data_IF_450667326867
#
_entry.id   IF_450667326867
#
_cell.length_a   1.000
_cell.length_b   1.000
_cell.length_c   1.000
_cell.angle_alpha   90.00
_cell.angle_beta   90.00
_cell.angle_gamma   90.00
#
_symmetry.space_group_name_H-M   'P 1'
#
loop_
_entity.id
_entity.type
_entity.pdbx_description
1 polymer ?
#
# COMPACT_ATOMS: atom_id res chain seq x y z
N UNK A 1 -13.86 9.86 20.93
CA UNK A 1 -13.14 8.48 20.71
C UNK A 1 -11.72 8.71 19.92
N UNK A 2 -10.63 8.15 19.85
CA UNK A 2 -9.91 8.19 18.75
C UNK A 2 -10.11 7.50 17.96
N UNK A 3 -10.35 8.03 16.37
CA UNK A 3 -10.60 7.89 15.29
C UNK A 3 -9.07 7.59 14.24
N UNK A 4 -9.72 5.64 13.81
CA UNK A 4 -8.78 5.59 12.70
C UNK A 4 -9.09 6.20 11.20
N UNK A 5 -8.50 6.03 10.38
CA UNK A 5 -8.74 6.25 8.92
C UNK A 5 -8.27 5.02 8.06
N UNK A 6 -10.21 4.96 7.98
CA UNK A 6 -10.05 3.54 6.89
C UNK A 6 -10.50 3.90 5.67
N UNK A 7 -9.86 3.28 4.65
CA UNK A 7 -9.85 3.33 3.24
C UNK A 7 -10.54 2.22 2.82
N UNK A 8 -11.76 2.39 2.29
CA UNK A 8 -12.69 1.65 1.29
C UNK A 8 -12.82 1.39 0.33
N UNK A 9 -12.13 0.11 -0.75
CA UNK A 9 -12.24 0.13 -2.00
C UNK A 9 -13.53 -0.03 -2.44
N UNK A 10 -13.87 0.47 -3.75
CA UNK A 10 -14.84 0.15 -4.89
C UNK A 10 -14.69 0.16 -5.78
N UNK A 11 -15.78 -0.92 -6.44
CA UNK A 11 -15.71 -0.66 -8.11
C UNK A 11 -16.71 0.54 -8.37
N UNK A 12 -16.00 1.32 -9.48
CA UNK A 12 -16.53 2.23 -9.92
C UNK A 12 -17.76 1.99 -11.66
N UNK A 13 -18.78 2.81 -12.01
CA UNK A 13 -19.11 2.55 -13.16
C UNK A 13 -20.24 4.15 -13.57
N UNK A 14 -19.12 4.15 -14.70
CA UNK A 14 -19.77 5.62 -15.39
C UNK A 14 -20.55 5.31 -16.81
N UNK A 15 -21.46 6.14 -17.16
CA UNK A 15 -21.53 5.75 -18.67
C UNK A 15 -20.39 6.09 -19.57
N UNK A 16 -20.24 5.82 -21.23
CA UNK A 16 -19.43 6.12 -22.11
C UNK A 16 -19.09 7.96 -21.97
N UNK A 17 -20.33 8.47 -22.42
CA UNK A 17 -19.75 10.30 -21.81
C UNK A 17 -19.26 10.63 -20.38
N UNK A 18 -19.41 9.66 -19.47
CA UNK A 18 -18.37 9.85 -18.20
C UNK A 18 -17.04 9.59 -18.49
N UNK A 19 -17.17 7.98 -18.91
CA UNK A 19 -15.88 8.01 -19.36
C UNK A 19 -14.41 8.87 -20.26
N UNK A 20 -15.40 9.70 -21.25
CA UNK A 20 -14.95 10.87 -22.16
C UNK A 20 -14.48 11.97 -21.33
N UNK A 21 -15.30 12.21 -20.23
CA UNK A 21 -15.45 13.32 -19.45
C UNK A 21 -14.28 13.45 -18.29
N UNK A 22 -13.64 11.83 -17.95
CA UNK A 22 -12.78 11.43 -16.54
C UNK A 22 -11.66 11.45 -17.79
N UNK A 23 -11.69 11.16 -19.02
CA UNK A 23 -10.63 10.98 -19.90
C UNK A 23 -10.24 12.63 -20.01
N UNK A 24 -10.88 13.45 -19.99
CA UNK A 24 -10.80 14.94 -20.46
C UNK A 24 -10.08 15.66 -18.82
N UNK A 25 -10.85 15.37 -17.96
CA UNK A 25 -10.31 16.08 -16.76
C UNK A 25 -9.22 15.60 -16.21
N UNK A 26 -8.62 14.03 -16.42
CA UNK A 26 -7.42 13.48 -16.32
C UNK A 26 -6.03 14.14 -17.20
N UNK A 27 -6.52 14.46 -18.46
CA UNK A 27 -5.73 15.67 -18.93
C UNK A 27 -5.44 16.60 -18.68
N UNK A 28 -6.37 17.80 -18.74
CA UNK A 28 -5.91 19.04 -17.73
C UNK A 28 -5.17 18.66 -16.17
N UNK A 29 -5.78 17.70 -15.32
CA UNK A 29 -5.44 17.33 -13.95
C UNK A 29 -3.41 17.45 -14.96
N UNK A 30 -3.43 16.63 -15.70
CA UNK A 30 -1.43 16.11 -16.32
C UNK A 30 -1.27 17.67 -16.82
N UNK A 31 -1.47 18.17 -17.31
CA UNK A 31 -0.96 19.66 -17.50
C UNK A 31 -1.03 20.34 -16.74
N UNK A 32 -1.97 20.67 -15.58
CA UNK A 32 -1.23 21.33 -14.53
C UNK A 32 -0.23 21.21 -13.62
N UNK A 33 -0.37 19.03 -13.53
CA UNK A 33 0.54 18.59 -12.65
C UNK A 33 2.20 18.82 -13.30
N UNK A 34 2.33 19.41 -14.97
CA UNK A 34 3.61 19.73 -15.12
C UNK A 34 3.89 20.80 -15.41
N UNK A 35 2.81 21.76 -15.73
CA UNK A 35 3.15 22.89 -15.22
C UNK A 35 3.12 23.08 -13.43
N UNK A 36 3.01 23.05 -12.71
CA UNK A 36 3.44 23.09 -11.43
C UNK A 36 4.78 22.54 -11.03
N UNK A 37 5.58 21.38 -12.25
CA UNK A 37 7.20 21.18 -12.14
C UNK A 37 7.72 21.83 -12.99
N UNK A 38 7.01 22.77 -13.76
CA UNK A 38 7.79 23.70 -14.84
C UNK A 38 7.82 25.32 -13.75
N UNK A 39 7.18 25.52 -13.66
CA UNK A 39 7.26 26.88 -12.39
C UNK A 39 8.16 26.55 -11.50
N UNK A 40 8.08 25.00 -10.78
CA UNK A 40 8.86 24.78 -9.49
C UNK A 40 10.56 24.76 -9.62
N UNK A 41 10.66 24.30 -10.92
CA UNK A 41 12.08 24.23 -11.60
C UNK A 41 12.14 25.74 -11.60
N UNK A 42 11.95 26.81 -12.42
CA UNK A 42 12.29 27.88 -12.66
C UNK A 42 12.48 28.44 -11.74
N UNK A 43 11.77 28.52 -10.91
CA UNK A 43 11.45 29.27 -9.26
C UNK A 43 12.92 29.13 -8.84
N UNK A 44 13.45 28.04 -8.75
CA UNK A 44 14.45 27.29 -8.04
C UNK A 44 15.71 27.44 -8.56
N UNK A 45 15.88 27.25 -9.72
CA UNK A 45 16.66 28.17 -10.98
C UNK A 45 17.17 29.63 -10.46
N UNK A 46 15.63 30.45 -10.57
CA UNK A 46 16.26 32.13 -10.55
C UNK A 46 16.26 32.27 -8.76
N UNK A 47 15.69 32.12 -8.15
CA UNK A 47 15.74 32.26 -6.70
C UNK A 47 15.91 31.32 -5.44
N UNK A 48 16.37 30.32 -5.89
CA UNK A 48 16.97 29.02 -4.99
C UNK A 48 15.91 28.75 -4.06
N UNK A 49 14.34 29.35 -4.06
CA UNK A 49 13.28 28.62 -3.42
C UNK A 49 11.91 28.08 -4.15
N UNK A 50 11.00 27.69 -3.52
CA UNK A 50 9.70 27.25 -4.36
C UNK A 50 8.70 28.05 -3.32
N UNK A 51 7.52 28.30 -4.00
CA UNK A 51 6.29 29.13 -3.42
C UNK A 51 6.05 27.46 -2.18
N UNK A 52 5.08 28.07 -1.64
CA UNK A 52 4.47 27.84 -0.47
C UNK A 52 3.21 27.06 -0.90
N UNK A 53 3.06 25.53 -0.56
CA UNK A 53 1.61 25.00 -1.02
C UNK A 53 0.13 26.23 -1.16
N UNK A 54 0.24 26.66 -0.16
CA UNK A 54 -0.76 28.20 0.01
C UNK A 54 -0.82 28.75 -1.38
N UNK A 55 0.45 29.75 -1.20
CA UNK A 55 0.75 30.65 -2.39
C UNK A 55 0.03 29.52 -3.52
N UNK A 56 0.53 28.76 -3.76
CA UNK A 56 0.03 28.09 -5.09
C UNK A 56 -1.83 27.64 -5.23
N UNK A 57 -2.04 27.45 -4.44
CA UNK A 57 -3.60 27.65 -3.74
C UNK A 57 -4.03 28.71 -4.11
N UNK A 58 -3.18 29.79 -4.09
CA UNK A 58 -3.83 31.30 -4.02
C UNK A 58 -4.06 31.78 -5.64
N UNK A 59 -2.73 31.03 -6.15
CA UNK A 59 -2.35 31.51 -7.32
C UNK A 59 -3.49 30.38 -8.56
N UNK A 60 -3.84 29.02 -7.81
CA UNK A 60 -4.63 28.38 -8.98
C UNK A 60 -6.26 28.80 -8.53
N UNK A 61 -6.67 29.13 -7.49
CA UNK A 61 -7.56 30.16 -7.54
C UNK A 61 -7.71 31.26 -8.57
N UNK A 62 -7.16 31.86 -8.52
CA UNK A 62 -6.87 32.85 -9.63
C UNK A 62 -7.37 32.17 -11.21
N UNK A 63 -6.41 31.35 -11.30
CA UNK A 63 -6.54 30.66 -12.81
C UNK A 63 -7.38 30.16 -12.92
N UNK A 64 -8.35 29.11 -11.80
CA UNK A 64 -9.50 29.06 -12.43
C UNK A 64 -10.66 30.06 -12.43
N UNK A 65 -10.71 31.44 -12.00
CA UNK A 65 -11.58 31.67 -12.63
C UNK A 65 -11.66 32.55 -13.69
N UNK A 66 -10.31 32.32 -14.32
CA UNK A 66 -10.02 32.54 -15.74
C UNK A 66 -10.48 31.81 -16.86
N UNK A 67 -10.30 30.60 -16.39
CA UNK A 67 -10.13 29.39 -17.53
C UNK A 67 -11.81 28.70 -17.04
N UNK A 68 -12.02 28.47 -18.48
CA UNK A 68 -13.51 28.36 -18.19
C UNK A 68 -13.86 26.39 -17.59
N UNK A 69 -13.00 25.98 -17.99
CA UNK A 69 -12.61 24.09 -18.30
C UNK A 69 -12.84 24.35 -16.21
N UNK A 70 -11.73 24.86 -15.60
CA UNK A 70 -11.19 25.04 -13.95
C UNK A 70 -12.59 25.77 -13.33
N UNK A 71 -13.00 26.90 -13.86
CA UNK A 71 -13.94 27.28 -13.07
C UNK A 71 -15.49 26.65 -13.09
N UNK A 72 -15.67 25.96 -13.75
CA UNK A 72 -16.77 24.65 -13.88
C UNK A 72 -16.37 23.41 -12.78
N UNK A 73 -15.10 23.43 -12.54
CA UNK A 73 -14.30 22.03 -11.83
C UNK A 73 -14.35 22.51 -10.14
N UNK A 74 -15.42 21.35 -9.82
CA UNK A 74 -14.72 21.28 -8.17
C UNK A 74 -13.40 21.87 -7.61
N UNK A 75 -12.43 22.73 -7.04
CA UNK A 75 -11.61 23.41 -6.76
C UNK A 75 -10.76 22.00 -5.93
N UNK A 76 -11.72 21.24 -5.50
CA UNK A 76 -10.95 19.91 -4.67
C UNK A 76 -10.01 19.45 -5.98
N UNK A 77 -10.44 19.33 -7.03
CA UNK A 77 -9.71 18.54 -7.91
C UNK A 77 -8.46 19.21 -8.50
N UNK A 78 -8.40 20.38 -8.59
CA UNK A 78 -6.91 21.16 -8.64
C UNK A 78 -6.19 21.09 -7.69
N UNK A 79 -6.82 21.36 -6.44
CA UNK A 79 -5.96 21.02 -5.54
C UNK A 79 -5.15 20.00 -5.07
N UNK A 80 -6.28 18.89 -5.63
CA UNK A 80 -5.28 17.21 -5.22
C UNK A 80 -4.72 17.25 -5.89
N UNK A 81 -4.23 18.14 -7.24
CA UNK A 81 -2.91 18.11 -8.17
C UNK A 81 -1.80 18.60 -7.55
N UNK A 82 -2.13 19.83 -7.16
CA UNK A 82 -1.19 20.58 -6.08
C UNK A 82 -0.09 19.56 -5.12
N UNK A 83 -1.35 19.05 -4.57
CA UNK A 83 -1.02 18.30 -3.06
C UNK A 83 -0.20 16.88 -3.75
N UNK A 84 -0.05 16.81 -5.00
CA UNK A 84 0.36 15.60 -5.65
C UNK A 84 1.85 15.78 -5.89
N UNK A 85 1.67 17.07 -6.63
CA UNK A 85 2.66 17.93 -6.96
C UNK A 85 3.59 17.92 -5.74
N UNK A 86 3.37 18.39 -4.92
CA UNK A 86 4.44 19.02 -3.27
C UNK A 86 4.45 17.65 -2.91
N UNK A 87 3.57 16.38 -2.52
CA UNK A 87 4.40 15.45 -2.15
C UNK A 87 5.74 14.47 -2.71
N UNK A 88 5.59 14.95 -3.98
CA UNK A 88 6.40 14.34 -5.11
C UNK A 88 7.76 15.00 -5.05
N UNK A 89 7.30 16.71 -5.16
CA UNK A 89 9.08 17.49 -4.42
C UNK A 89 9.27 17.59 -2.97
N UNK A 90 8.59 17.41 -1.82
CA UNK A 90 8.76 16.90 -0.61
C UNK A 90 9.33 15.32 -0.40
N UNK A 91 8.96 14.36 -1.17
CA UNK A 91 9.73 13.00 -1.50
C UNK A 91 11.01 13.53 -2.41
N UNK A 92 11.09 14.00 -2.93
CA UNK A 92 12.81 14.22 -3.52
C UNK A 92 13.46 15.02 -2.58
N UNK A 93 13.00 15.82 -1.90
CA UNK A 93 14.38 16.79 -1.15
C UNK A 93 14.43 15.52 0.11
N UNK A 94 13.40 15.47 0.63
CA UNK A 94 13.53 14.27 1.79
C UNK A 94 14.75 12.76 1.50
N UNK A 95 14.62 12.50 0.46
CA UNK A 95 15.56 11.54 -0.08
C UNK A 95 16.82 12.10 0.07
N UNK A 96 16.90 12.84 -0.69
CA UNK A 96 18.10 14.00 -0.98
C UNK A 96 19.04 13.88 0.20
N UNK A 97 18.10 14.50 1.29
CA UNK A 97 18.68 14.83 2.81
C UNK A 97 19.28 13.78 3.41
N UNK A 98 18.48 12.41 3.04
CA UNK A 98 19.44 11.13 3.62
C UNK A 98 20.69 10.38 2.98
N UNK A 99 21.26 11.58 1.65
CA UNK A 99 22.06 10.88 1.60
C UNK A 99 21.36 9.52 0.45
N UNK A 100 19.96 9.33 -0.16
CA UNK A 100 19.94 8.65 -1.09
C UNK A 100 20.12 9.46 -2.32
N UNK A 101 19.85 8.82 -3.80
CA UNK A 101 19.97 9.11 -5.10
C UNK A 101 18.60 9.04 -5.46
N UNK A 102 17.94 9.83 -5.30
CA UNK A 102 16.23 9.90 -5.78
C UNK A 102 16.70 10.23 -7.28
N UNK A 103 15.45 9.83 -8.15
CA UNK A 103 15.39 10.80 -9.32
C UNK A 103 14.09 11.68 -8.89
N UNK A 104 14.61 12.37 -10.15
CA UNK A 104 13.99 13.92 -9.61
C UNK A 104 12.88 13.89 -10.44
N UNK A 105 11.33 14.71 -9.61
CA UNK A 105 10.14 14.61 -10.45
C UNK A 105 9.63 14.90 -11.42
N UNK A 106 9.48 14.16 -12.40
CA UNK A 106 9.10 14.20 -13.92
C UNK A 106 7.81 14.48 -14.48
N UNK A 107 7.42 14.64 -15.18
CA UNK A 107 6.32 15.29 -16.05
C UNK A 107 5.28 14.48 -16.11
N UNK A 108 4.91 13.93 -16.80
CA UNK A 108 3.29 13.03 -16.10
C UNK A 108 3.04 12.87 -17.91
N UNK A 109 2.94 12.05 -18.82
CA UNK A 109 2.24 12.46 -19.92
C UNK A 109 0.59 12.18 -19.37
N UNK A 110 -0.36 12.68 -20.28
CA UNK A 110 -1.93 12.60 -19.97
C UNK A 110 -1.83 10.92 -19.68
N UNK A 111 -1.56 9.90 -20.64
CA UNK A 111 -1.55 8.48 -20.60
C UNK A 111 -1.43 7.86 -18.92
N UNK A 112 -0.16 8.39 -18.37
CA UNK A 112 0.01 8.25 -16.90
C UNK A 112 -0.51 8.77 -15.80
N UNK A 113 -1.26 9.55 -16.00
CA UNK A 113 -1.88 10.35 -15.17
C UNK A 113 -3.46 9.93 -15.29
N UNK A 114 -3.47 8.50 -13.62
CA UNK A 114 -4.91 8.05 -13.82
C UNK A 114 -5.85 8.14 -13.01
N UNK A 115 -5.55 8.78 -12.00
CA UNK A 115 -6.08 8.95 -10.33
C UNK A 115 -6.74 10.84 -10.42
N UNK A 116 -7.68 10.93 -10.13
CA UNK A 116 -8.52 12.10 -9.33
C UNK A 116 -8.09 12.06 -7.89
N UNK A 117 -7.49 12.85 -7.30
CA UNK A 117 -8.16 12.58 -5.74
C UNK A 117 -8.36 14.43 -5.29
N UNK A 118 -9.20 13.97 -4.74
CA UNK A 118 -10.04 14.90 -3.68
C UNK A 118 -9.64 15.21 -2.15
N UNK A 119 -8.52 15.68 -1.52
CA UNK A 119 -7.94 15.60 -0.29
C UNK A 119 -9.01 16.47 1.00
N UNK A 120 -9.86 17.40 0.27
CA UNK A 120 -11.31 17.79 0.98
C UNK A 120 -12.48 17.43 0.27
N UNK A 121 -13.50 16.84 1.06
CA UNK A 121 -14.22 16.25 0.58
C UNK A 121 -15.67 16.84 1.36
N UNK A 122 -17.19 17.31 0.84
CA UNK A 122 -18.09 17.33 1.30
C UNK A 122 -19.10 16.52 1.71
N UNK A 123 -19.45 16.22 2.98
CA UNK A 123 -20.53 14.70 2.88
C UNK A 123 -21.77 14.60 1.64
N UNK A 124 -22.04 15.60 1.05
CA UNK A 124 -22.97 15.41 -0.42
C UNK A 124 -22.01 14.71 -1.51
N UNK A 125 -21.02 14.66 -1.46
CA UNK A 125 -19.91 13.91 -2.52
C UNK A 125 -20.19 12.75 -2.72
N UNK A 126 -20.66 12.07 -1.52
CA UNK A 126 -20.92 10.15 -1.69
C UNK A 126 -22.27 10.58 -1.27
N UNK A 127 -23.15 9.32 -1.76
CA UNK A 127 -24.55 9.62 -0.90
C UNK A 127 -25.05 7.91 -1.73
N UNK A 128 -26.14 7.69 -0.74
CA UNK A 128 -27.07 6.92 -1.48
C UNK A 128 -28.13 7.33 -2.75
N UNK A 129 -28.19 6.45 -3.85
CA UNK A 129 -29.09 6.10 -4.88
C UNK A 129 -29.90 4.94 -4.61
N UNK A 130 -30.50 4.89 -5.63
CA UNK A 130 -31.71 3.26 -5.61
C UNK A 130 -30.96 2.67 -5.69
N UNK A 131 -29.59 2.32 -6.35
CA UNK A 131 -28.70 1.03 -6.66
C UNK A 131 -28.02 0.58 -5.50
N UNK A 132 -27.60 1.82 -4.74
CA UNK A 132 -26.30 1.75 -4.05
C UNK A 132 -25.69 2.71 -3.07
N UNK A 133 -24.11 3.84 -3.58
CA UNK A 133 -24.13 4.48 -3.50
C UNK A 133 -23.90 5.40 -5.46
N UNK A 134 -23.47 7.01 -5.12
CA UNK A 134 -22.73 7.66 -6.08
C UNK A 134 -22.01 8.61 -5.44
N UNK A 135 -20.74 8.32 -6.67
CA UNK A 135 -20.02 9.70 -6.27
C UNK A 135 -20.69 11.14 -6.47
N UNK A 136 -20.80 12.26 -6.50
CA UNK A 136 -21.30 13.60 -6.85
C UNK A 136 -19.97 14.73 -6.95
N UNK A 137 -19.21 15.27 -7.89
CA UNK A 137 -18.48 16.23 -7.79
C UNK A 137 -18.37 17.19 -8.91
N UNK A 138 -18.41 18.38 -8.50
CA UNK A 138 -18.52 19.31 -9.83
C UNK A 138 -17.68 19.53 -11.07
N UNK A 139 -18.31 19.07 -12.01
CA UNK A 139 -17.24 19.13 -13.26
C UNK A 139 -17.15 17.67 -13.25
N UNK A 140 -17.64 16.77 -12.65
CA UNK A 140 -16.96 15.18 -12.76
C UNK A 140 -17.98 14.39 -13.28
N UNK A 141 -18.13 13.48 -13.95
CA UNK A 141 -19.68 12.25 -14.06
C UNK A 141 -19.86 11.89 -13.06
N UNK A 142 -21.38 11.65 -13.08
CA UNK A 142 -22.36 10.51 -11.60
C UNK A 142 -21.04 9.44 -11.98
N UNK A 143 -20.49 8.76 -10.77
CA UNK A 143 -20.15 7.12 -10.62
C UNK A 143 -20.83 6.29 -9.82
N UNK A 144 -21.59 5.45 -10.24
CA UNK A 144 -21.77 4.58 -9.46
C UNK A 144 -21.22 3.89 -8.53
N UNK A 145 -21.03 3.33 -7.08
CA UNK A 145 -20.41 2.67 -6.67
C UNK A 145 -21.24 1.63 -6.76
N UNK A 146 -20.30 0.03 -7.24
CA UNK A 146 -20.64 -1.11 -6.44
C UNK A 146 -20.53 -1.66 -5.29
N UNK A 147 -21.57 -0.84 -4.78
CA UNK A 147 -21.10 -1.58 -2.60
C UNK A 147 -21.58 -3.02 -2.61
N UNK A 148 -21.08 -4.31 -1.27
CA UNK A 148 -21.60 -4.93 -1.08
C UNK A 148 -22.18 -4.91 0.12
N UNK A 149 -22.02 -3.61 0.89
CA UNK A 149 -21.99 -3.58 2.44
C UNK A 149 -22.55 -1.84 2.39
N UNK A 150 -22.87 -1.38 3.54
CA UNK A 150 -23.18 0.43 3.54
C UNK A 150 -21.69 0.92 4.20
N UNK A 151 -21.73 2.11 3.48
CA UNK A 151 -20.48 3.06 3.59
C UNK A 151 -20.87 3.30 5.32
N UNK A 152 -19.49 3.79 5.70
CA UNK A 152 -19.82 4.57 6.98
C UNK A 152 -20.41 6.15 6.62
N UNK A 153 -21.16 6.75 8.31
CA UNK A 153 -21.72 8.19 7.21
C UNK A 153 -20.82 9.28 6.81
N UNK A 154 -21.06 9.98 6.48
CA UNK A 154 -20.69 10.70 4.71
C UNK A 154 -19.95 11.63 5.73
N UNK A 155 -20.29 11.79 6.82
CA UNK A 155 -19.98 13.03 7.50
C UNK A 155 -17.98 12.30 8.24
N UNK A 156 -18.34 11.32 8.23
CA UNK A 156 -17.06 10.75 8.51
C UNK A 156 -15.49 10.47 6.78
N UNK A 157 -16.18 10.73 5.56
CA UNK A 157 -15.51 10.96 4.88
C UNK A 157 -14.37 12.12 4.84
N UNK A 158 -12.99 11.61 4.78
CA UNK A 158 -12.13 12.82 4.95
C UNK A 158 -11.58 12.91 3.26
N UNK A 159 -11.90 11.75 2.58
CA UNK A 159 -11.05 12.28 0.90
C UNK A 159 -11.60 11.00 0.40
N UNK A 160 -11.58 11.65 -1.19
CA UNK A 160 -11.47 10.41 -2.03
C UNK A 160 -10.74 10.64 -3.06
N UNK A 161 -11.00 9.05 -3.80
CA UNK A 161 -9.55 9.21 -5.21
C UNK A 161 -9.97 8.34 -5.85
N UNK A 162 -10.40 8.63 -7.43
CA UNK A 162 -10.99 7.91 -8.36
C UNK A 162 -10.19 7.72 -8.90
N UNK A 163 -9.75 6.45 -9.27
CA UNK A 163 -8.86 5.59 -10.52
C UNK A 163 -9.12 5.29 -11.83
N UNK A 164 -8.91 5.40 -13.17
CA UNK A 164 -9.24 5.27 -14.17
C UNK A 164 -8.45 5.26 -14.77
N UNK A 165 -8.97 3.37 -15.25
CA UNK A 165 -7.98 2.80 -16.51
C UNK A 165 -8.39 2.39 -17.77
N UNK A 166 -9.58 3.54 -17.97
CA UNK A 166 -10.21 3.56 -19.82
C UNK A 166 -10.80 2.90 -19.86
N UNK A 167 -11.68 1.80 -18.77
CA UNK A 167 -12.91 1.69 -18.82
C UNK A 167 -13.26 1.33 -17.66
N UNK A 168 -12.27 0.84 -16.62
CA UNK A 168 -12.40 0.39 -15.27
C UNK A 168 -12.25 2.03 -14.41
N UNK A 169 -13.35 1.94 -13.28
CA UNK A 169 -12.90 3.66 -12.49
C UNK A 169 -13.40 2.46 -11.29
N UNK A 170 -11.93 2.82 -10.34
CA UNK A 170 -12.11 2.20 -8.70
C UNK A 170 -12.41 3.41 -7.80
N UNK A 171 -12.90 3.23 -6.98
CA UNK A 171 -12.79 4.51 -5.99
C UNK A 171 -12.52 4.48 -4.91
N UNK A 172 -11.21 5.11 -3.87
CA UNK A 172 -10.61 4.72 -2.91
C UNK A 172 -11.64 5.70 -1.88
N UNK A 173 -12.48 5.75 -0.69
CA UNK A 173 -13.07 6.53 0.13
C UNK A 173 -12.45 6.61 1.23
N UNK A 174 -11.67 7.24 1.75
CA UNK A 174 -10.73 7.45 2.79
C UNK A 174 -11.89 8.07 4.62
N UNK A 175 -12.63 7.14 5.00
CA UNK A 175 -13.11 7.59 6.19
C UNK A 175 -12.59 7.70 8.12
N UNK A 176 -12.32 8.35 8.79
CA UNK A 176 -12.41 8.49 10.04
C UNK A 176 -13.24 7.68 10.62
N UNK A 177 -12.83 6.66 11.09
CA UNK A 177 -14.11 5.79 11.82
C UNK A 177 -13.13 5.85 13.13
N UNK A 178 -14.66 5.25 14.31
CA UNK A 178 -14.30 5.16 15.57
C UNK A 178 -13.81 3.77 15.81
N UNK A 179 -12.66 3.52 16.15
CA UNK A 179 -11.69 2.65 16.95
C UNK A 179 -12.74 1.58 17.49
N UNK A 180 -12.85 0.36 17.14
CA UNK A 180 -13.68 -0.61 17.61
C UNK A 180 -12.79 -1.77 18.56
N UNK A 181 -12.49 -1.81 19.71
CA UNK A 181 -11.21 -2.37 20.13
C UNK A 181 -12.38 -3.92 20.28
N UNK A 182 -11.26 -4.76 20.37
CA UNK A 182 -12.12 -6.45 19.92
C UNK A 182 -11.90 -6.90 21.83
N UNK A 183 -12.61 -7.62 22.43
CA UNK A 183 -12.23 -8.11 23.65
C UNK A 183 -11.47 -8.55 24.12
N UNK A 184 -10.29 -8.27 25.20
CA UNK A 184 -9.22 -8.55 25.87
C UNK A 184 -8.57 -10.55 25.35
N UNK A 185 -7.59 -10.12 25.10
CA UNK A 185 -6.90 -11.82 24.38
C UNK A 185 -5.88 -12.12 25.54
N UNK A 186 -5.43 -13.18 26.13
CA UNK A 186 -4.67 -13.06 26.89
C UNK A 186 -3.60 -13.62 26.37
N UNK A 187 -3.65 -14.20 25.13
CA UNK A 187 -2.73 -15.37 23.88
C UNK A 187 -1.73 -14.30 23.65
N UNK A 188 -0.60 -14.96 23.03
CA UNK A 188 0.67 -14.11 22.36
C UNK A 188 1.25 -14.96 21.42
N UNK A 189 1.67 -14.42 20.52
CA UNK A 189 2.01 -15.12 19.10
C UNK A 189 3.45 -14.63 18.81
N UNK A 190 4.60 -15.29 18.45
CA UNK A 190 5.37 -14.72 17.92
C UNK A 190 5.77 -15.20 16.09
N UNK A 191 5.48 -14.17 15.38
CA UNK A 191 5.73 -14.66 14.17
C UNK A 191 7.27 -14.50 13.23
N UNK A 192 7.27 -15.82 13.19
CA UNK A 192 8.67 -15.92 11.91
C UNK A 192 8.08 -15.90 10.21
N UNK A 193 8.63 -14.77 9.78
CA UNK A 193 8.53 -14.72 8.20
C UNK A 193 9.59 -15.25 7.30
N UNK A 194 9.18 -17.01 6.85
CA UNK A 194 10.27 -17.87 5.64
C UNK A 194 9.33 -17.31 4.40
N UNK A 195 10.00 -18.05 3.48
CA UNK A 195 10.01 -18.71 2.63
C UNK A 195 9.53 -19.82 2.20
N UNK A 196 9.57 -20.74 2.92
CA UNK A 196 9.48 -22.15 2.93
C UNK A 196 7.75 -22.12 3.43
N UNK A 197 7.42 -21.48 4.78
CA UNK A 197 6.56 -21.36 5.12
C UNK A 197 6.22 -19.85 4.83
N UNK A 198 4.86 -19.21 4.84
CA UNK A 198 4.81 -17.57 4.57
C UNK A 198 5.04 -16.91 6.09
N UNK A 199 4.33 -17.68 6.97
CA UNK A 199 4.44 -17.42 8.57
C UNK A 199 4.69 -18.87 9.45
N UNK A 200 5.52 -18.50 9.97
CA UNK A 200 5.59 -20.08 11.10
C UNK A 200 5.01 -19.08 12.52
N UNK A 201 4.59 -19.97 13.35
CA UNK A 201 4.16 -18.96 14.87
C UNK A 201 4.83 -19.65 15.98
N UNK A 202 4.66 -19.18 16.74
CA UNK A 202 5.30 -19.57 18.03
C UNK A 202 4.35 -21.07 18.73
N UNK A 203 2.95 -20.65 18.41
CA UNK A 203 2.28 -21.98 18.97
C UNK A 203 2.28 -23.32 18.01
N UNK A 204 3.42 -23.03 16.63
CA UNK A 204 3.46 -24.31 15.52
C UNK A 204 2.73 -24.09 14.33
N UNK A 205 1.68 -23.51 14.90
CA UNK A 205 1.02 -23.06 12.89
C UNK A 205 1.44 -22.77 11.96
N UNK A 206 1.96 -22.96 10.86
CA UNK A 206 2.77 -22.95 9.60
C UNK A 206 1.47 -22.63 8.38
N UNK A 207 1.26 -21.26 8.24
CA UNK A 207 0.50 -20.80 6.78
C UNK A 207 1.76 -20.98 6.00
N UNK A 208 1.17 -21.66 4.83
CA UNK A 208 1.76 -22.19 3.61
C UNK A 208 1.99 -20.80 2.66
N UNK A 209 3.33 -20.95 2.04
CA UNK A 209 3.95 -20.26 1.26
C UNK A 209 2.97 -20.21 0.23
N UNK A 210 2.72 -18.53 -0.33
CA UNK A 210 1.67 -17.75 -1.47
C UNK A 210 2.89 -19.24 -2.93
N UNK A 211 1.87 -19.54 -3.27
CA UNK A 211 2.04 -20.13 -4.89
C UNK A 211 1.25 -19.12 -5.89
N UNK A 212 2.85 -18.27 -6.94
CA UNK A 212 2.69 -17.26 -7.44
C UNK A 212 2.02 -17.82 -8.65
N UNK A 213 1.51 -17.04 -9.77
CA UNK A 213 0.93 -17.69 -10.92
C UNK A 213 2.04 -17.49 -11.98
N UNK A 214 3.48 -17.97 -11.91
CA UNK A 214 4.72 -17.74 -12.39
C UNK A 214 4.71 -18.43 -14.13
N UNK A 215 3.97 -19.81 -14.11
CA UNK A 215 4.02 -20.17 -15.12
C UNK A 215 2.66 -19.35 -15.85
N UNK A 216 1.77 -18.75 -15.81
CA UNK A 216 0.49 -18.86 -16.67
C UNK A 216 0.70 -17.42 -16.66
N UNK A 217 1.65 -16.32 -15.83
CA UNK A 217 2.33 -14.85 -16.35
C UNK A 217 3.22 -15.10 -17.64
N UNK A 218 4.03 -16.37 -17.32
CA UNK A 218 4.82 -16.22 -17.71
C UNK A 218 4.93 -16.97 -19.07
N UNK A 219 4.16 -17.88 -19.83
CA UNK A 219 3.15 -17.94 -20.78
C UNK A 219 2.87 -16.75 -21.60
N UNK A 220 1.96 -15.78 -20.95
CA UNK A 220 1.09 -14.60 -21.53
C UNK A 220 2.77 -13.59 -21.75
N UNK A 221 3.26 -13.65 -20.84
CA UNK A 221 4.81 -12.42 -21.79
C UNK A 221 5.36 -13.18 -22.72
N UNK A 222 5.60 -14.49 -23.18
CA UNK A 222 6.37 -14.68 -24.28
C UNK A 222 5.31 -14.42 -25.35
N UNK A 223 3.86 -14.91 -25.12
CA UNK A 223 2.74 -14.85 -26.41
C UNK A 223 2.82 -13.43 -26.19
N UNK A 224 2.99 -12.26 -26.05
CA UNK A 224 2.97 -11.08 -26.22
C UNK A 224 4.18 -10.37 -26.63
N UNK A 225 5.67 -10.97 -26.45
CA UNK A 225 6.88 -10.60 -26.49
C UNK A 225 6.41 -11.24 -28.19
N UNK A 226 6.18 -12.29 -28.28
CA UNK A 226 6.15 -12.91 -30.11
C UNK A 226 5.19 -12.42 -30.81
N UNK A 227 4.68 -10.77 -30.87
CA UNK A 227 3.88 -10.07 -31.32
C UNK A 227 4.65 -8.55 -31.82
N UNK A 228 4.66 -8.12 -33.23
CA UNK A 228 4.80 -6.88 -33.29
C UNK A 228 4.56 -5.87 -32.25
N UNK A 229 5.28 -5.36 -32.22
CA UNK A 229 5.50 -3.99 -31.08
C UNK A 229 4.19 -3.49 -32.01
N UNK A 230 3.61 -3.17 -30.87
CA UNK A 230 1.99 -1.96 -30.52
C UNK A 230 1.39 -2.39 -31.56
N UNK A 231 1.39 -3.55 -32.45
CA UNK A 231 0.59 -4.20 -32.99
C UNK A 231 -1.48 -4.44 -32.48
N UNK A 232 -2.14 -4.94 -33.21
CA UNK A 232 -3.66 -4.74 -32.64
C UNK A 232 -3.49 -6.01 -31.53
N UNK A 233 -2.24 -7.07 -32.02
CA UNK A 233 -2.31 -8.46 -31.33
C UNK A 233 -1.41 -7.98 -30.30
N UNK A 234 -0.68 -7.26 -30.06
CA UNK A 234 0.54 -7.42 -29.21
C UNK A 234 -0.22 -6.19 -28.30
N UNK A 235 -1.33 -5.21 -28.48
CA UNK A 235 -2.19 -4.23 -27.34
C UNK A 235 -3.05 -4.92 -27.01
N UNK A 236 -3.68 -6.30 -27.33
CA UNK A 236 -4.72 -7.22 -26.63
C UNK A 236 -3.96 -7.87 -25.92
N UNK A 237 -3.28 -8.63 -26.16
CA UNK A 237 -2.10 -9.72 -25.33
C UNK A 237 -1.31 -9.16 -24.25
N UNK A 238 -1.39 -7.95 -24.50
CA UNK A 238 -0.68 -6.88 -23.08
C UNK A 238 -1.39 -6.43 -22.23
N UNK A 239 -2.90 -6.30 -22.79
CA UNK A 239 -4.14 -6.07 -22.16
C UNK A 239 -4.20 -7.45 -20.95
N UNK A 240 -4.87 -8.74 -21.85
CA UNK A 240 -4.23 -9.84 -20.85
C UNK A 240 -3.37 -10.09 -19.94
N UNK A 241 -2.26 -10.04 -20.08
CA UNK A 241 -0.71 -10.06 -19.35
C UNK A 241 -1.39 -9.22 -18.59
N UNK A 242 -1.62 -7.62 -18.23
CA UNK A 242 -1.47 -6.95 -17.15
C UNK A 242 -3.18 -7.08 -16.34
N UNK A 243 -3.94 -7.82 -16.84
CA UNK A 243 -5.16 -8.32 -16.10
C UNK A 243 -4.46 -9.80 -15.50
N UNK A 244 -3.54 -10.51 -15.98
CA UNK A 244 -3.45 -11.48 -15.32
C UNK A 244 -2.28 -11.17 -14.10
N UNK A 245 -1.77 -9.98 -13.96
CA UNK A 245 -0.96 -9.36 -13.00
C UNK A 245 -1.62 -9.06 -11.77
N UNK A 246 -2.91 -8.24 -12.49
CA UNK A 246 -3.50 -7.27 -11.27
C UNK A 246 -4.36 -8.44 -10.20
N UNK A 247 -4.93 -9.24 -11.48
CA UNK A 247 -5.49 -10.37 -10.82
C UNK A 247 -4.90 -11.30 -9.66
N UNK A 248 -3.68 -11.66 -10.04
CA UNK A 248 -2.76 -11.93 -8.96
C UNK A 248 -2.34 -11.30 -8.03
N UNK A 249 -2.38 -9.72 -8.11
CA UNK A 249 -2.39 -9.09 -6.45
C UNK A 249 -3.69 -9.43 -5.93
N UNK A 250 -4.66 -9.05 -6.29
CA UNK A 250 -5.79 -8.90 -5.76
C UNK A 250 -5.71 -9.93 -4.81
N UNK A 251 -5.50 -11.38 -5.68
CA UNK A 251 -6.11 -12.51 -4.79
C UNK A 251 -4.49 -12.49 -3.69
N UNK A 252 -3.48 -11.98 -3.35
CA UNK A 252 -2.58 -11.90 -2.82
C UNK A 252 -2.76 -10.62 -1.69
N UNK A 253 -3.39 -10.01 -2.07
CA UNK A 253 -3.63 -9.00 -0.83
C UNK A 253 -4.73 -9.53 -0.07
N UNK A 254 -6.00 -9.67 -0.74
CA UNK A 254 -7.34 -10.94 0.19
C UNK A 254 -6.45 -11.83 1.21
N UNK A 255 -5.48 -12.54 0.89
CA UNK A 255 -4.97 -13.55 1.66
C UNK A 255 -4.39 -13.22 2.64
N UNK A 256 -3.11 -11.49 2.08
CA UNK A 256 -2.84 -11.08 3.17
C UNK A 256 -3.99 -11.02 4.70
N UNK A 257 -4.91 -10.02 4.21
CA UNK A 257 -6.18 -9.44 5.17
C UNK A 257 -6.65 -10.57 5.80
N UNK A 258 -7.28 -11.60 5.09
CA UNK A 258 -7.38 -13.06 6.03
C UNK A 258 -6.29 -13.67 7.05
N UNK A 259 -5.23 -13.42 6.63
CA UNK A 259 -4.25 -13.64 7.58
C UNK A 259 -3.82 -12.36 8.71
N UNK A 260 -3.80 -11.66 8.53
CA UNK A 260 -3.64 -10.84 9.82
C UNK A 260 -5.09 -10.24 9.87
N UNK A 261 -6.33 -10.43 9.89
CA UNK A 261 -7.53 -10.37 10.47
C UNK A 261 -7.66 -11.70 11.70
N UNK A 262 -7.39 -12.66 11.01
CA UNK A 262 -7.15 -13.86 12.02
C UNK A 262 -6.56 -13.64 12.69
N UNK A 263 -4.87 -13.23 12.99
CA UNK A 263 -4.03 -13.64 13.63
C UNK A 263 -4.46 -12.17 14.84
N UNK A 264 -4.95 -10.92 14.48
CA UNK A 264 -5.56 -9.82 14.98
C UNK A 264 -6.17 -10.27 16.29
N UNK A 265 -7.92 -10.96 15.56
CA UNK A 265 -8.56 -11.56 16.75
C UNK A 265 -8.15 -12.84 17.05
N UNK A 266 -7.46 -14.05 16.89
CA UNK A 266 -6.67 -14.76 18.32
C UNK A 266 -6.01 -13.93 19.11
N UNK A 267 -4.61 -13.26 19.00
CA UNK A 267 -4.32 -12.87 19.63
C UNK A 267 -4.22 -11.29 20.57
N UNK A 268 -3.97 -11.46 21.60
CA UNK A 268 -3.96 -9.98 22.17
C UNK A 268 -2.33 -8.98 21.93
N UNK A 269 -1.68 -9.82 21.51
CA UNK A 269 -0.09 -9.89 21.77
C UNK A 269 0.35 -10.17 20.32
N UNK A 270 1.00 -9.29 19.79
CA UNK A 270 1.56 -10.42 18.39
C UNK A 270 3.43 -9.54 18.17
N UNK A 271 4.13 -10.35 18.00
CA UNK A 271 5.81 -10.01 17.63
C UNK A 271 6.02 -10.59 16.40
N UNK A 272 6.81 -9.94 15.89
CA UNK A 272 7.65 -10.18 14.57
C UNK A 272 8.37 -9.29 14.72
N UNK A 273 9.33 -9.53 13.41
CA UNK A 273 10.97 -9.38 12.96
C UNK A 273 10.62 -7.75 12.40
N UNK A 274 11.57 -7.08 12.71
CA UNK A 274 11.77 -5.96 12.49
C UNK A 274 12.55 -6.03 10.74
N UNK A 275 12.58 -7.04 9.65
CA UNK A 275 12.97 -7.28 8.73
C UNK A 275 12.73 -5.76 7.76
N UNK A 276 14.44 -5.47 7.79
CA UNK A 276 14.26 -4.92 6.44
C UNK A 276 14.13 -5.08 4.82
N UNK A 277 13.15 -5.88 4.64
CA UNK A 277 12.91 -6.13 3.39
C UNK A 277 13.62 -5.80 1.98
N UNK A 278 13.84 -4.37 1.99
CA UNK A 278 14.65 -3.71 1.12
C UNK A 278 16.20 -4.02 1.03
N UNK A 279 16.27 -3.94 2.51
CA UNK A 279 18.05 -4.61 2.97
C UNK A 279 18.27 -5.54 2.59
N UNK A 280 17.31 -6.57 2.85
CA UNK A 280 17.83 -8.15 2.68
C UNK A 280 17.73 -8.45 0.76
N UNK A 281 16.90 -8.16 -0.16
CA UNK A 281 17.10 -7.95 -1.07
C UNK A 281 18.75 -7.48 -2.21
N UNK A 282 18.88 -5.69 -1.13
CA UNK A 282 19.74 -5.42 -1.57
C UNK A 282 21.47 -6.47 -1.44
N UNK A 283 20.77 -6.28 -0.56
CA UNK A 283 23.10 -7.35 0.10
C UNK A 283 22.47 -8.41 -0.51
N UNK A 284 21.33 -9.05 -1.22
CA UNK A 284 21.73 -10.77 -1.85
C UNK A 284 21.92 -10.50 -3.47
N UNK A 285 21.79 -9.26 -3.83
CA UNK A 285 22.49 -8.55 -5.27
C UNK A 285 21.75 -9.51 -6.21
N UNK A 286 22.40 -9.69 -7.99
CA UNK A 286 22.15 -10.57 -8.73
C UNK A 286 21.87 -11.80 -8.25
N UNK A 287 23.18 -12.07 -7.69
CA UNK A 287 23.72 -13.67 -7.03
C UNK A 287 22.44 -14.89 -6.28
N UNK A 288 21.60 -13.61 -5.49
CA UNK A 288 20.84 -14.03 -5.14
C UNK A 288 19.16 -13.83 -5.96
N UNK A 289 19.26 -13.92 -7.07
CA UNK A 289 17.72 -13.61 -7.76
C UNK A 289 16.79 -14.34 -7.39
N UNK A 290 17.06 -15.47 -7.32
CA UNK A 290 16.03 -16.70 -7.41
C UNK A 290 15.16 -16.18 -5.97
N UNK A 291 16.61 -16.21 -4.48
CA UNK A 291 15.78 -16.00 -3.45
C UNK A 291 15.41 -14.65 -3.15
N UNK A 292 15.51 -13.85 -3.80
CA UNK A 292 15.38 -12.18 -4.00
C UNK A 292 13.57 -11.97 -4.25
N UNK A 293 13.52 -13.18 -5.90
CA UNK A 293 12.39 -13.09 -6.03
C UNK A 293 11.30 -13.53 -4.80
N UNK A 294 11.61 -14.64 -4.41
CA UNK A 294 10.90 -15.39 -3.48
C UNK A 294 9.71 -15.00 -2.41
N UNK A 295 11.47 -13.94 -2.01
CA UNK A 295 11.06 -12.47 -0.85
C UNK A 295 10.00 -11.79 -0.87
N UNK A 296 10.01 -11.55 -2.18
CA UNK A 296 9.00 -10.38 -2.91
C UNK A 296 8.16 -10.96 -3.25
N UNK A 297 7.25 -12.46 -3.17
CA UNK A 297 6.55 -13.19 -3.76
C UNK A 297 5.34 -12.97 -2.03
N UNK A 298 5.86 -13.30 -1.38
CA UNK A 298 5.63 -13.73 -0.08
C UNK A 298 4.84 -12.51 0.62
N UNK A 299 4.86 -11.20 0.27
CA UNK A 299 4.51 -10.03 0.53
C UNK A 299 4.65 -9.50 2.03
N UNK A 300 5.71 -9.86 2.82
CA UNK A 300 5.72 -10.01 3.62
C UNK A 300 5.86 -8.16 4.95
N UNK A 301 6.18 -7.02 4.18
CA UNK A 301 5.95 -6.23 4.13
C UNK A 301 4.36 -5.34 3.92
N UNK A 302 3.69 -6.06 3.03
CA UNK A 302 2.25 -5.81 3.33
C UNK A 302 1.66 -6.46 4.38
N UNK A 303 2.05 -7.43 5.13
CA UNK A 303 1.36 -8.09 6.52
C UNK A 303 2.01 -7.68 7.31
N UNK A 304 3.07 -7.06 7.89
CA UNK A 304 3.90 -5.70 8.27
C UNK A 304 2.86 -4.80 8.45
N UNK A 305 2.80 -3.99 7.89
CA UNK A 305 1.61 -2.63 7.20
C UNK A 305 0.47 -3.33 7.59
N UNK A 306 -0.08 -4.45 7.47
CA UNK A 306 -1.59 -4.75 7.77
C UNK A 306 -1.69 -4.89 9.03
N UNK A 307 -0.64 -5.46 9.93
CA UNK A 307 -0.84 -5.80 11.49
C UNK A 307 -0.84 -4.38 12.26
N UNK A 308 0.27 -3.98 11.11
CA UNK A 308 0.11 -2.25 12.43
C UNK A 308 -0.93 -1.56 12.76
N UNK A 309 -1.97 -1.45 11.85
CA UNK A 309 -3.26 -0.64 11.70
C UNK A 309 -4.17 -1.35 12.12
N UNK A 310 -4.28 -2.77 12.06
CA UNK A 310 -5.30 -3.55 12.60
C UNK A 310 -4.91 -4.08 13.94
N UNK A 311 -4.37 -4.15 14.06
CA UNK A 311 -3.69 -4.66 16.02
C UNK A 311 -4.12 -2.91 16.52
N UNK A 312 -3.32 -1.77 16.18
CA UNK A 312 -4.35 -0.69 16.70
C UNK A 312 -5.52 -0.22 16.67
N UNK A 313 -6.35 -0.33 15.82
CA UNK A 313 -8.03 -0.83 15.57
C UNK A 313 -8.68 -1.56 16.47
N UNK A 314 -7.60 -2.57 16.91
CA UNK A 314 -8.69 -3.70 17.42
C UNK A 314 -8.04 -4.09 18.93
N UNK A 315 -7.19 -3.04 18.91
CA UNK A 315 -6.74 -2.43 20.86
C UNK A 315 -5.71 -3.74 20.86
N UNK A 316 -5.08 -4.24 20.09
CA UNK A 316 -4.03 -5.22 20.01
C UNK A 316 -2.33 -5.42 20.27
N UNK A 317 -1.62 -5.43 20.92
CA UNK A 317 0.00 -4.74 20.95
C UNK A 317 0.29 -5.58 20.34
N UNK A 318 1.25 -5.09 19.39
CA UNK A 318 2.08 -5.46 17.97
C UNK A 318 3.78 -4.54 18.52
N UNK A 319 4.66 -5.84 18.69
CA UNK A 319 5.82 -5.79 18.87
C UNK A 319 7.17 -6.20 17.91
N UNK A 320 7.77 -5.13 17.55
CA UNK A 320 9.12 -5.30 16.33
C UNK A 320 10.65 -5.65 17.48
N UNK A 321 11.32 -6.81 17.24
CA UNK A 321 12.07 -7.27 17.26
C UNK A 321 13.49 -7.42 16.70
N UNK A 322 14.79 -7.42 17.08
CA UNK A 322 16.00 -7.55 16.44
C UNK A 322 16.03 -8.60 15.72
N UNK A 323 16.07 -8.50 14.61
CA UNK A 323 15.78 -10.27 14.20
C UNK A 323 17.66 -10.84 13.92
N UNK A 324 18.67 -10.33 14.85
CA UNK A 324 19.95 -10.79 14.90
C UNK A 324 19.38 -12.45 15.72
N UNK A 325 20.06 -13.47 15.05
CA UNK A 325 20.20 -14.75 16.17
C UNK A 325 18.76 -15.09 16.68
N UNK A 326 17.94 -14.76 16.31
CA UNK A 326 16.47 -15.43 16.32
C UNK A 326 16.11 -16.85 15.83
N UNK A 327 17.25 -17.46 14.75
CA UNK A 327 17.11 -18.53 14.63
C UNK A 327 17.97 -19.39 14.83
N UNK A 328 19.14 -18.85 15.03
CA UNK A 328 20.36 -19.20 15.96
C UNK A 328 20.25 -19.48 17.37
N UNK A 329 19.65 -18.65 18.14
CA UNK A 329 19.27 -19.10 19.51
C UNK A 329 18.43 -20.52 19.84
N UNK A 330 18.71 -21.09 20.68
CA UNK A 330 17.87 -22.34 21.55
C UNK A 330 16.66 -21.58 22.26
N UNK A 331 15.35 -21.86 22.01
CA UNK A 331 14.54 -21.67 22.24
C UNK A 331 14.00 -21.72 23.88
N UNK A 332 14.88 -23.34 24.41
CA UNK A 332 14.92 -23.49 25.68
C UNK A 332 15.77 -22.94 26.48
N UNK A 333 17.06 -23.33 26.20
CA UNK A 333 18.27 -23.08 27.05
C UNK A 333 19.34 -21.47 26.74
N UNK A 334 18.53 -20.86 25.88
CA UNK A 334 19.38 -19.30 24.90
C UNK A 334 20.55 -19.93 24.43
N UNK A 335 21.71 -20.96 24.67
CA UNK A 335 22.79 -21.29 23.94
C UNK A 335 22.60 -21.11 22.34
N UNK A 336 23.90 -20.73 21.42
CA UNK A 336 23.72 -20.41 20.41
C UNK A 336 24.41 -21.41 19.17
N UNK A 337 22.76 -22.06 18.57
CA UNK A 337 23.12 -23.06 18.02
C UNK A 337 23.39 -23.02 16.35
N UNK A 338 24.53 -22.55 16.28
CA UNK A 338 25.32 -22.17 15.03
C UNK A 338 24.71 -23.16 13.81
N UNK A 339 23.70 -22.78 12.65
CA UNK A 339 23.20 -23.77 11.32
C UNK A 339 23.52 -23.02 10.70
N UNK A 340 23.47 -23.81 9.24
CA UNK A 340 22.80 -23.15 7.19
C UNK A 340 21.45 -22.88 7.34
N UNK A 341 21.65 -22.29 6.04
CA UNK A 341 20.34 -22.38 5.61
C UNK A 341 19.68 -23.43 5.73
N UNK A 342 20.42 -24.46 4.94
CA UNK A 342 19.43 -25.93 4.67
C UNK A 342 19.32 -26.72 5.82
N UNK A 343 19.77 -26.19 7.12
CA UNK A 343 19.18 -27.03 8.20
C UNK A 343 17.93 -26.54 8.59
N UNK A 344 17.14 -27.07 8.58
CA UNK A 344 15.30 -27.16 8.83
C UNK A 344 15.41 -27.43 10.56
N UNK A 345 16.08 -28.31 10.99
CA UNK A 345 15.81 -28.86 12.26
C UNK A 345 16.38 -27.68 13.14
N UNK A 346 16.39 -27.55 14.24
CA UNK A 346 17.05 -26.44 15.09
C UNK A 346 17.13 -28.06 16.47
N UNK A 347 18.34 -28.50 16.62
CA UNK A 347 18.86 -29.56 17.27
C UNK A 347 19.92 -28.91 18.32
N UNK A 348 19.68 -28.81 19.91
CA UNK A 348 20.37 -28.36 20.49
C UNK A 348 20.84 -29.25 22.10
N UNK A 349 22.25 -28.65 22.58
CA UNK A 349 22.99 -29.96 23.49
C UNK A 349 22.39 -29.62 24.54
N UNK A 350 21.56 -29.00 24.83
CA UNK A 350 20.02 -29.40 26.02
C UNK A 350 18.71 -29.58 25.68
N UNK A 351 18.88 -30.61 24.40
CA UNK A 351 17.67 -32.06 24.34
C UNK A 351 17.07 -31.20 23.33
N UNK A 352 16.63 -30.21 23.31
CA UNK A 352 15.39 -29.50 22.42
C UNK A 352 15.57 -30.23 20.86
N UNK A 353 14.41 -30.48 20.34
CA UNK A 353 14.61 -30.58 18.99
C UNK A 353 13.54 -30.12 18.20
N UNK A 354 12.92 -29.34 17.31
CA UNK A 354 12.42 -28.56 16.76
C UNK A 354 12.67 -27.84 15.64
N UNK A 355 11.22 -27.55 14.81
CA UNK A 355 11.33 -26.90 13.34
C UNK A 355 12.07 -25.53 13.69
N UNK A 356 13.06 -25.56 12.70
CA UNK A 356 14.04 -24.01 12.84
C UNK A 356 12.85 -22.61 13.08
N UNK A 357 12.23 -22.59 12.01
CA UNK A 357 11.33 -21.63 12.16
C UNK A 357 10.51 -21.42 13.09
N UNK A 358 9.61 -22.32 13.82
CA UNK A 358 8.95 -22.31 15.15
C UNK A 358 9.78 -22.41 16.32
N UNK A 359 11.39 -22.47 16.24
CA UNK A 359 12.00 -22.04 17.41
C UNK A 359 12.56 -20.82 17.26
N UNK A 360 12.72 -20.36 15.78
CA UNK A 360 12.39 -18.94 15.74
C UNK A 360 11.68 -17.66 16.60
N UNK A 361 10.21 -18.35 16.05
CA UNK A 361 8.81 -17.78 16.29
C UNK A 361 8.95 -17.67 17.92
N UNK A 362 9.24 -18.69 18.44
CA UNK A 362 9.39 -18.48 19.87
C UNK A 362 9.90 -17.95 20.53
N UNK A 363 11.57 -17.57 20.05
CA UNK A 363 12.39 -16.56 20.26
C UNK A 363 12.07 -14.91 19.81
N UNK A 364 11.59 -15.11 19.10
CA UNK A 364 10.70 -13.75 18.97
C UNK A 364 9.97 -13.53 19.79
N UNK A 365 9.13 -14.47 20.08
CA UNK A 365 8.26 -14.14 21.13
C UNK A 365 8.68 -13.54 22.36
N UNK A 366 9.84 -14.76 22.74
CA UNK A 366 10.49 -14.53 23.98
C UNK A 366 11.30 -12.86 24.44
N UNK A 367 11.86 -12.78 23.35
CA UNK A 367 12.57 -11.38 22.82
C UNK A 367 11.21 -10.01 23.32
N UNK A 368 10.22 -10.03 22.84
CA UNK A 368 9.37 -9.26 22.14
C UNK A 368 8.82 -9.05 24.19
N UNK A 369 8.73 -10.20 24.80
CA UNK A 369 8.39 -9.96 26.25
C UNK A 369 9.46 -9.61 27.61
N UNK A 370 10.70 -9.77 26.58
CA UNK A 370 11.63 -9.55 27.38
C UNK A 370 12.40 -7.73 27.18
N UNK A 371 11.31 -7.23 26.56
CA UNK A 371 11.98 -5.91 25.85
C UNK A 371 12.06 -5.10 24.54
N UNK A 372 10.98 -5.98 23.96
CA UNK A 372 10.88 -5.12 22.16
C UNK A 372 10.04 -3.64 22.26
N UNK A 373 10.38 -3.31 20.82
CA UNK A 373 9.86 -1.88 20.98
C UNK A 373 8.50 -2.05 20.07
N UNK A 374 7.90 -1.41 20.63
CA UNK A 374 6.79 -0.62 20.36
C UNK A 374 6.37 0.13 19.45
N UNK A 375 5.67 -0.04 18.02
CA UNK A 375 5.40 1.21 17.16
C UNK A 375 4.76 2.30 17.99
N UNK A 376 5.18 3.61 17.52
CA UNK A 376 3.61 4.45 18.22
C UNK A 376 2.51 4.02 17.09
N UNK A 377 1.60 4.22 17.94
CA UNK A 377 0.04 4.10 18.07
C UNK A 377 -0.32 4.86 16.63
N UNK A 378 -0.82 4.42 16.10
CA UNK A 378 -1.30 5.02 14.69
C UNK A 378 -2.52 6.46 15.02
N UNK A 379 -1.60 7.50 14.53
CA UNK A 379 -2.18 8.66 15.18
C UNK A 379 -1.20 9.95 15.85
N UNK A 380 -0.19 8.99 16.27
CA UNK A 380 0.71 10.28 16.56
C UNK A 380 2.30 10.00 15.29
N UNK A 381 1.70 10.87 13.86
CA UNK A 381 2.59 11.51 13.39
C UNK A 381 2.63 13.67 13.22
N UNK A 382 3.54 13.80 13.65
CA UNK A 382 4.09 15.20 13.10
C UNK A 382 3.91 15.53 11.68
#
# INVERSE_FOLDING_TARGET
MPKAMRTIYQRGYVSRRGCDRLNQVLGACAELYNAELETWREQYKQAGGSDSLFDRFKAFTLFRNADEFWRNMSVHVGRGVLHRADRAKGSFYRRTKRGENPGYPRFKPRNRFRTIQLEQVTPAMVGPDRRGYVVRAKGLPVIRLRTKRELPPSEELKSLRITFKGRRVGVSLVYAVDLEPLPHSPSRVGLDMGVMSRITTSDGEKIERRRPDREQIARKQRRMTACKKNSRRYRKRRRILANAHAKSRVRDRGRCHEITTNLVRRHGFIALEDLSVRQMIKSGGARKAGLNRSINEQSWRRIRDQLVYKAASAGRKLAFVDPRDTSQLCSDCGARAKKSLKERMHSCGCGLVLDRDHNAAINILKKALGGGTIPPAVGETA
#
